data_IF_534343380683
#
_entry.id   IF_534343380683
#
_cell.length_a   1.000
_cell.length_b   1.000
_cell.length_c   1.000
_cell.angle_alpha   90.00
_cell.angle_beta   90.00
_cell.angle_gamma   90.00
#
_symmetry.space_group_name_H-M   'P 1'
#
loop_
_entity.id
_entity.type
_entity.pdbx_description
1 polymer ?
#
# COMPACT_ATOMS: atom_id res chain seq x y z
N UNK A 1 3.79 33.84 22.23
CA UNK A 1 3.06 32.41 22.39
C UNK A 1 4.07 31.68 21.33
N UNK A 2 4.24 30.16 21.52
CA UNK A 2 4.43 29.20 20.34
C UNK A 2 3.85 28.06 20.38
N UNK A 3 3.16 28.28 18.75
CA UNK A 3 2.38 27.02 18.51
C UNK A 3 3.02 25.90 18.54
N UNK A 4 2.80 25.36 18.58
CA UNK A 4 3.19 23.88 18.45
C UNK A 4 3.62 24.25 16.95
N UNK A 5 4.65 23.50 16.53
CA UNK A 5 5.44 23.51 15.10
C UNK A 5 4.00 22.30 14.34
N UNK A 6 3.13 22.41 13.61
CA UNK A 6 2.69 21.64 12.74
C UNK A 6 3.03 20.38 12.55
N UNK A 7 2.67 19.19 13.23
CA UNK A 7 2.87 18.23 13.32
C UNK A 7 2.84 17.36 11.93
N UNK A 8 3.67 16.70 10.96
CA UNK A 8 3.67 16.47 9.83
C UNK A 8 2.42 15.66 9.51
N UNK A 9 1.06 15.70 8.72
CA UNK A 9 0.24 14.85 8.64
C UNK A 9 1.08 13.69 7.85
N UNK A 10 0.34 12.50 7.70
CA UNK A 10 0.43 11.49 7.55
C UNK A 10 -0.52 10.85 7.23
N UNK A 11 -0.77 10.27 5.57
CA UNK A 11 -2.18 9.18 5.26
C UNK A 11 -1.34 8.04 4.33
N UNK A 12 -2.01 6.88 4.95
CA UNK A 12 -1.93 5.69 4.89
C UNK A 12 -3.06 5.14 3.67
N UNK A 13 -2.66 4.45 2.40
CA UNK A 13 -3.31 4.56 1.31
C UNK A 13 -2.86 2.66 1.23
N UNK A 14 -4.06 1.55 1.88
CA UNK A 14 -4.27 0.18 0.65
C UNK A 14 -5.56 0.06 0.96
N UNK A 15 -5.64 0.22 -1.05
CA UNK A 15 -6.66 0.09 -1.74
C UNK A 15 -6.01 -0.95 -2.54
N UNK A 16 -7.29 -1.51 -3.11
CA UNK A 16 -7.04 -2.17 -4.42
C UNK A 16 -7.78 -3.69 -4.53
N UNK A 17 -7.61 -4.15 -3.36
CA UNK A 17 -8.40 -5.88 -3.27
C UNK A 17 -10.14 -5.99 -3.94
N UNK A 18 -10.62 -4.61 -3.37
CA UNK A 18 -12.46 -4.95 -3.94
C UNK A 18 -12.44 -4.26 -5.37
N UNK A 19 -11.51 -4.11 -5.98
CA UNK A 19 -11.54 -3.26 -7.29
C UNK A 19 -10.99 -4.43 -8.75
N UNK A 20 -10.09 -4.83 -7.80
CA UNK A 20 -9.39 -6.05 -9.16
C UNK A 20 -9.68 -7.30 -8.78
N UNK A 21 -11.11 -7.53 -8.50
CA UNK A 21 -11.87 -8.85 -9.05
C UNK A 21 -11.57 -9.30 -9.84
N UNK A 22 -11.74 -8.57 -11.33
CA UNK A 22 -12.20 -9.34 -12.70
C UNK A 22 -10.81 -9.09 -13.08
N UNK A 23 -10.08 -10.13 -14.17
CA UNK A 23 -9.32 -9.41 -15.23
C UNK A 23 -9.36 -8.06 -15.99
N UNK A 24 -8.71 -7.85 -16.82
CA UNK A 24 -7.85 -6.13 -16.94
C UNK A 24 -8.79 -5.10 -16.68
N UNK A 25 -9.06 -5.28 -15.12
CA UNK A 25 -9.28 -4.02 -13.90
C UNK A 25 -8.45 -3.34 -13.45
N UNK A 26 -7.15 -3.69 -13.54
CA UNK A 26 -5.80 -2.81 -13.47
C UNK A 26 -5.51 -1.65 -14.20
N UNK A 27 -5.84 -1.31 -15.50
CA UNK A 27 -5.25 -0.44 -16.52
C UNK A 27 -6.37 0.75 -15.35
N UNK A 28 -7.51 0.66 -15.37
CA UNK A 28 -8.20 1.90 -14.78
C UNK A 28 -8.28 1.84 -13.40
N UNK A 29 -7.68 1.06 -12.58
CA UNK A 29 -7.61 1.15 -11.55
C UNK A 29 -5.92 1.78 -11.50
N UNK A 30 -5.15 1.74 -11.54
CA UNK A 30 -3.69 2.56 -11.57
C UNK A 30 -4.10 3.87 -11.87
N UNK A 31 -4.99 3.93 -13.01
CA UNK A 31 -5.22 5.33 -13.80
C UNK A 31 -6.12 6.29 -12.86
N UNK A 32 -7.41 5.89 -12.32
CA UNK A 32 -7.90 6.20 -11.20
C UNK A 32 -6.81 6.75 -10.03
N UNK A 33 -5.46 5.38 -9.29
CA UNK A 33 -5.18 5.98 -8.42
C UNK A 33 -3.94 7.00 -8.53
N UNK A 34 -3.80 7.26 -9.89
CA UNK A 34 -3.17 8.21 -9.84
C UNK A 34 -3.79 9.77 -9.77
N UNK A 35 -4.99 10.13 -10.43
CA UNK A 35 -5.75 11.12 -10.47
C UNK A 35 -6.22 11.55 -8.95
N UNK A 36 -6.51 10.36 -8.08
CA UNK A 36 -7.03 10.47 -6.61
C UNK A 36 -5.26 10.90 -6.02
N UNK A 37 -4.09 10.48 -5.99
CA UNK A 37 -3.30 11.05 -5.47
C UNK A 37 -2.79 12.30 -6.15
N UNK A 38 -2.89 12.96 -7.22
CA UNK A 38 -2.91 14.03 -7.87
C UNK A 38 -4.28 15.18 -6.69
N UNK A 39 -5.40 14.40 -6.39
CA UNK A 39 -5.82 15.46 -5.32
C UNK A 39 -5.95 15.21 -4.19
N UNK A 40 -5.32 14.23 -4.07
CA UNK A 40 -4.64 14.00 -2.36
C UNK A 40 -3.47 15.09 -1.91
N UNK A 41 -2.47 15.31 -3.05
CA UNK A 41 -1.51 16.24 -3.35
C UNK A 41 -2.40 17.89 -2.63
N UNK A 42 -3.00 17.86 -3.78
CA UNK A 42 -3.74 19.53 -4.50
C UNK A 42 -4.18 19.95 -2.59
N UNK A 43 -5.10 18.86 -2.29
CA UNK A 43 -5.77 18.81 -1.04
C UNK A 43 -5.15 18.74 0.56
N UNK A 44 -3.98 17.72 0.65
CA UNK A 44 -3.43 18.07 1.90
C UNK A 44 -1.57 18.74 1.21
N UNK A 45 -2.09 19.38 0.58
CA UNK A 45 -0.30 20.06 0.23
C UNK A 45 0.95 19.04 0.53
N UNK A 46 1.94 19.67 0.20
CA UNK A 46 3.32 19.28 0.02
C UNK A 46 3.71 18.60 1.72
N UNK A 47 3.16 18.78 2.59
CA UNK A 47 3.81 18.71 4.08
C UNK A 47 3.21 17.09 4.93
N UNK A 48 2.17 16.94 3.87
CA UNK A 48 1.33 15.71 4.05
C UNK A 48 2.33 14.78 3.34
N UNK A 49 2.97 13.37 4.16
CA UNK A 49 3.89 12.57 4.05
C UNK A 49 2.49 11.42 3.40
N UNK A 50 2.38 10.60 2.34
CA UNK A 50 1.46 10.15 1.14
C UNK A 50 2.11 8.63 1.58
N UNK A 51 1.73 7.60 1.99
CA UNK A 51 2.48 6.57 2.27
C UNK A 51 1.15 5.09 1.09
N UNK A 52 1.68 4.72 0.31
CA UNK A 52 0.99 4.32 -0.70
C UNK A 52 1.29 2.43 -0.10
N UNK A 53 1.13 1.63 -0.09
CA UNK A 53 0.89 0.01 0.11
C UNK A 53 0.58 -0.20 -0.78
N UNK A 54 1.45 -1.42 -1.11
CA UNK A 54 1.17 -2.56 -2.01
C UNK A 54 -0.02 -3.17 -1.69
N UNK A 55 -0.86 -3.86 -2.52
CA UNK A 55 -2.04 -4.93 -2.37
C UNK A 55 -1.39 -6.11 -1.91
N UNK A 56 -2.13 -6.35 -0.80
CA UNK A 56 -1.41 -7.60 -0.44
C UNK A 56 -2.15 -8.89 -1.23
N UNK A 57 -1.20 -9.99 -1.04
CA UNK A 57 -1.74 -11.61 -1.52
C UNK A 57 -2.95 -11.96 -0.83
N UNK A 58 -3.49 -12.73 -1.59
CA UNK A 58 -4.92 -13.49 -0.66
C UNK A 58 -4.74 -14.53 -0.65
N UNK A 59 -5.44 -15.59 -0.59
CA UNK A 59 -5.73 -16.90 -0.25
C UNK A 59 -6.18 -17.77 -2.11
N UNK A 60 -5.53 -18.81 -2.39
CA UNK A 60 -6.04 -19.69 -3.11
C UNK A 60 -7.46 -19.59 -3.70
N UNK A 61 -7.62 -20.02 -2.94
CA UNK A 61 -9.59 -20.29 -2.65
C UNK A 61 -9.72 -18.78 -3.20
N UNK A 62 -10.00 -17.71 -2.74
CA UNK A 62 -10.10 -16.45 -2.45
C UNK A 62 -10.02 -15.82 -4.61
N UNK A 63 -8.30 -16.31 -4.82
CA UNK A 63 -7.66 -15.79 -6.02
C UNK A 63 -8.72 -16.65 -7.42
N UNK A 64 -8.85 -17.96 -6.75
CA UNK A 64 -9.63 -18.86 -7.85
C UNK A 64 -11.12 -18.20 -8.19
N UNK A 65 -12.00 -17.90 -7.52
CA UNK A 65 -13.07 -16.86 -7.33
C UNK A 65 -13.24 -15.55 -8.06
N UNK A 66 -12.03 -14.74 -7.83
CA UNK A 66 -11.51 -13.58 -8.18
C UNK A 66 -10.47 -13.35 -8.96
N UNK A 67 -10.39 -14.05 -10.14
CA UNK A 67 -9.17 -13.53 -10.89
C UNK A 67 -8.54 -12.44 -11.22
N UNK A 68 -9.14 -11.51 -11.14
CA UNK A 68 -7.89 -10.40 -10.78
C UNK A 68 -6.83 -10.32 -9.70
N UNK A 69 -7.75 -10.86 -8.60
CA UNK A 69 -6.50 -11.45 -7.60
C UNK A 69 -5.43 -12.55 -7.84
N UNK A 70 -5.09 -12.65 -8.64
CA UNK A 70 -4.28 -13.84 -8.71
C UNK A 70 -3.22 -13.56 -8.38
N UNK A 71 -2.26 -14.14 -8.01
CA UNK A 71 -0.78 -13.52 -6.99
C UNK A 71 0.00 -13.04 -8.47
N UNK A 72 -0.25 -13.61 -9.69
CA UNK A 72 0.93 -12.79 -10.82
C UNK A 72 0.21 -11.24 -11.20
N UNK A 73 -1.14 -11.52 -10.90
CA UNK A 73 -1.67 -10.09 -11.69
C UNK A 73 -1.51 -9.19 -10.28
N UNK A 74 -1.45 -8.95 -9.05
CA UNK A 74 -1.27 -8.21 -8.25
C UNK A 74 0.14 -7.78 -8.09
N UNK A 75 1.19 -8.67 -7.98
CA UNK A 75 2.28 -8.42 -8.21
C UNK A 75 2.44 -7.51 -9.17
N UNK A 76 1.92 -7.81 -10.69
CA UNK A 76 2.34 -6.85 -12.11
C UNK A 76 2.02 -5.16 -11.68
N UNK A 77 0.62 -5.52 -10.69
CA UNK A 77 -0.35 -3.94 -10.13
C UNK A 77 0.58 -3.69 -9.27
N UNK A 78 0.99 -4.17 -8.23
CA UNK A 78 2.40 -3.79 -7.41
C UNK A 78 3.09 -2.94 -8.01
N UNK A 79 3.86 -3.77 -8.98
CA UNK A 79 5.08 -2.95 -9.58
C UNK A 79 4.88 -1.39 -10.18
N UNK A 80 3.85 -1.68 -10.85
CA UNK A 80 3.35 -0.46 -11.46
C UNK A 80 2.85 0.76 -10.45
N UNK A 81 2.22 0.04 -9.39
CA UNK A 81 1.99 1.23 -8.14
C UNK A 81 3.25 1.86 -8.02
N UNK A 82 4.04 0.51 -7.56
CA UNK A 82 5.38 1.09 -7.02
C UNK A 82 5.95 2.30 -7.27
N UNK A 83 5.73 2.41 -9.47
CA UNK A 83 6.48 3.61 -10.11
C UNK A 83 5.33 4.65 -10.33
N UNK A 84 4.05 4.28 -9.83
CA UNK A 84 3.22 5.43 -9.76
C UNK A 84 3.57 6.09 -8.17
N UNK A 85 3.42 5.83 -7.26
CA UNK A 85 3.83 6.56 -5.73
C UNK A 85 5.30 7.46 -6.13
N UNK A 86 6.17 6.47 -6.72
CA UNK A 86 7.65 7.43 -7.13
C UNK A 86 7.05 8.79 -7.86
N UNK A 87 6.54 8.20 -9.09
CA UNK A 87 6.00 9.59 -10.10
C UNK A 87 5.04 10.72 -9.05
N UNK A 88 4.25 10.49 -8.61
CA UNK A 88 3.66 11.67 -7.70
C UNK A 88 4.03 11.49 -6.04
N UNK A 89 5.41 11.35 -5.81
CA UNK A 89 6.19 11.54 -4.68
C UNK A 89 5.65 11.37 -3.44
N UNK A 90 5.50 10.42 -3.71
CA UNK A 90 4.05 9.52 -2.58
C UNK A 90 5.52 8.14 -1.87
N UNK A 91 5.65 7.45 -0.54
CA UNK A 91 6.34 6.97 -0.70
C UNK A 91 5.47 5.22 -0.78
N UNK A 92 6.24 4.61 -1.30
CA UNK A 92 5.64 3.34 -1.42
C UNK A 92 6.18 2.17 -0.33
N UNK A 93 5.41 1.54 0.36
CA UNK A 93 5.32 0.55 1.21
C UNK A 93 4.96 -1.30 0.75
N UNK A 94 6.15 -1.89 0.67
CA UNK A 94 5.71 -3.14 0.21
C UNK A 94 5.24 -3.98 1.63
N UNK A 95 4.24 -4.49 1.35
CA UNK A 95 4.19 -5.90 2.27
C UNK A 95 4.03 -6.84 1.96
N UNK A 96 4.06 -6.77 0.79
CA UNK A 96 4.51 -8.61 -0.13
C UNK A 96 5.07 -9.69 1.11
N UNK A 97 6.57 -8.99 1.27
CA UNK A 97 7.48 -10.08 2.33
C UNK A 97 6.91 -10.87 3.74
N UNK A 98 5.78 -9.39 3.79
CA UNK A 98 5.48 -9.95 5.31
C UNK A 98 4.29 -10.56 5.07
N UNK A 99 3.44 -10.95 4.11
CA UNK A 99 2.26 -10.67 4.11
C UNK A 99 2.22 -12.25 3.35
N UNK A 100 3.02 -12.27 2.32
CA UNK A 100 3.21 -13.46 0.93
C UNK A 100 3.78 -15.31 1.81
N UNK A 101 3.25 -15.93 1.65
CA UNK A 101 4.16 -17.22 1.45
C UNK A 101 5.02 -17.22 0.71
N UNK A 102 5.53 -18.84 0.74
CA UNK A 102 6.99 -18.91 -0.46
C UNK A 102 6.11 -19.54 -1.77
N UNK A 103 4.76 -19.54 -2.19
CA UNK A 103 4.01 -19.63 -3.23
C UNK A 103 3.14 -18.69 -4.02
N UNK A 104 3.30 -17.16 -2.99
CA UNK A 104 2.82 -16.09 -3.02
C UNK A 104 1.37 -15.51 -2.76
N UNK A 105 1.10 -16.83 -1.90
CA UNK A 105 -0.49 -16.48 -1.09
C UNK A 105 -0.03 -16.06 -0.26
N UNK A 106 -1.66 -15.18 0.38
CA UNK A 106 -1.23 -14.94 1.84
C UNK A 106 -1.20 -16.23 3.20
N UNK A 107 -0.40 -15.45 3.84
CA UNK A 107 -0.28 -16.17 5.13
C UNK A 107 -1.05 -16.99 5.46
N UNK A 108 -1.22 -18.02 5.87
CA UNK A 108 -3.00 -18.81 6.10
C UNK A 108 -3.10 -17.97 7.84
N UNK A 109 -1.90 -18.60 8.58
CA UNK A 109 -2.03 -17.64 10.21
C UNK A 109 -2.42 -15.53 10.04
N UNK A 110 -2.09 -14.99 8.73
CA UNK A 110 -2.80 -13.91 8.91
C UNK A 110 -4.07 -13.36 8.09
N UNK A 111 -4.52 -14.56 7.67
CA UNK A 111 -5.73 -14.31 6.52
C UNK A 111 -7.12 -14.62 7.39
N UNK A 112 -8.35 -13.66 7.03
CA UNK A 112 -9.31 -13.78 7.81
C UNK A 112 -10.27 -14.94 7.10
N UNK A 113 -11.17 -15.65 7.51
CA UNK A 113 -11.80 -16.81 6.94
C UNK A 113 -12.13 -16.59 4.91
N UNK A 114 -12.33 -15.56 5.38
CA UNK A 114 -12.46 -15.26 3.43
C UNK A 114 -11.54 -15.62 2.44
N UNK A 115 -10.28 -15.68 3.00
CA UNK A 115 -8.96 -15.28 2.30
C UNK A 115 -8.44 -13.89 1.57
N UNK A 116 -9.06 -13.06 2.29
CA UNK A 116 -8.95 -11.90 1.69
C UNK A 116 -8.32 -10.89 2.82
N UNK A 117 -9.79 -10.86 3.66
CA UNK A 117 -9.15 -9.96 4.51
C UNK A 117 -7.76 -9.92 5.70
N UNK A 118 -7.34 -9.55 6.43
CA UNK A 118 -6.55 -9.91 7.54
C UNK A 118 -7.21 -10.25 8.73
N UNK A 119 -6.69 -11.23 9.46
CA UNK A 119 -7.11 -11.88 10.25
C UNK A 119 -7.11 -10.64 11.34
N UNK A 120 -8.30 -11.30 12.86
CA UNK A 120 -8.30 -9.66 13.32
C UNK A 120 -7.25 -9.87 14.82
N UNK A 121 -6.29 -10.17 14.52
CA UNK A 121 -5.42 -10.71 15.91
C UNK A 121 -4.26 -11.11 15.02
N UNK A 122 -3.88 -11.55 14.40
CA UNK A 122 -2.19 -12.09 13.77
C UNK A 122 -2.22 -10.66 12.27
N UNK A 123 -3.17 -11.30 11.37
CA UNK A 123 -3.13 -10.34 10.40
C UNK A 123 -2.52 -9.07 10.82
N UNK A 124 -3.97 -8.30 11.40
CA UNK A 124 -4.25 -7.02 11.65
C UNK A 124 -2.44 -6.13 12.91
N UNK A 125 -2.12 -7.36 13.12
CA UNK A 125 -1.02 -6.96 14.33
C UNK A 125 0.09 -7.29 13.66
N UNK A 126 0.25 -8.07 12.82
CA UNK A 126 1.36 -8.23 11.62
C UNK A 126 1.51 -6.70 10.95
N UNK A 127 0.24 -6.23 10.09
CA UNK A 127 0.09 -4.68 9.72
C UNK A 127 0.92 -4.11 10.47
N UNK A 128 0.04 -3.76 11.72
CA UNK A 128 0.61 -2.28 12.15
C UNK A 128 2.17 -2.60 13.19
N UNK A 129 2.59 -3.94 13.23
CA UNK A 129 4.08 -4.14 13.27
C UNK A 129 5.01 -3.54 12.10
N UNK A 130 4.43 -3.66 11.38
CA UNK A 130 5.06 -3.62 9.72
C UNK A 130 5.03 -1.95 9.77
N UNK A 131 4.34 -1.08 9.75
CA UNK A 131 3.99 0.04 9.73
C UNK A 131 4.68 0.65 10.53
N UNK A 132 4.76 0.14 11.50
CA UNK A 132 5.75 0.67 13.05
C UNK A 132 7.21 0.86 12.66
N UNK A 133 7.51 -0.02 12.33
CA UNK A 133 9.49 -0.31 11.12
C UNK A 133 9.37 0.24 10.24
N UNK A 134 8.37 0.46 8.86
CA UNK A 134 9.13 1.01 7.95
C UNK A 134 8.14 2.28 7.25
N UNK A 135 7.21 2.99 7.99
CA UNK A 135 6.74 4.39 8.11
C UNK A 135 7.38 5.34 8.57
N UNK A 136 8.81 4.59 9.12
CA UNK A 136 9.08 6.31 9.63
C UNK A 136 9.56 7.37 8.97
N UNK A 137 9.60 8.35 9.40
CA UNK A 137 9.77 9.62 8.71
C UNK A 137 10.17 10.37 10.45
N UNK A 138 11.40 10.86 10.42
CA UNK A 138 12.06 11.79 10.99
C UNK A 138 12.59 12.86 10.21
N UNK A 139 12.44 14.14 10.78
CA UNK A 139 13.04 15.56 10.36
C UNK A 139 14.44 15.11 9.57
N UNK A 140 15.09 14.47 10.18
CA UNK A 140 16.71 13.98 8.96
C UNK A 140 16.51 13.27 7.80
N UNK A 141 15.56 12.67 7.39
CA UNK A 141 14.56 12.10 6.30
C UNK A 141 13.65 12.33 5.81
N UNK A 142 13.43 14.06 6.14
CA UNK A 142 12.26 14.86 5.13
C UNK A 142 12.13 15.05 3.68
N UNK A 143 11.30 13.96 3.25
CA UNK A 143 10.97 13.94 2.13
C UNK A 143 10.81 15.89 1.53
N UNK A 144 12.09 15.57 0.44
CA UNK A 144 11.86 16.85 -0.47
C UNK A 144 11.61 16.34 -1.96
N UNK A 145 10.63 17.60 -2.65
CA UNK A 145 9.86 16.97 -3.92
C UNK A 145 11.18 16.25 -5.00
N UNK A 146 10.84 15.71 -5.70
CA UNK A 146 11.91 15.00 -6.40
C UNK A 146 12.79 14.09 -6.10
N UNK A 147 13.27 13.99 -4.30
CA UNK A 147 13.84 12.86 -4.07
C UNK A 147 13.36 11.42 -3.67
N UNK A 148 14.73 10.74 -4.17
CA UNK A 148 13.98 9.25 -3.49
C UNK A 148 13.90 8.62 -2.20
N UNK A 149 13.10 8.25 -2.02
CA UNK A 149 12.86 8.20 -0.42
C UNK A 149 13.78 6.48 -0.60
N UNK A 150 14.82 6.73 0.59
CA UNK A 150 15.42 5.65 1.14
C UNK A 150 14.55 4.65 1.59
N UNK A 151 14.31 3.58 1.60
CA UNK A 151 13.60 2.60 2.57
C UNK A 151 14.90 2.07 3.12
N UNK A 152 14.65 2.21 4.82
CA UNK A 152 15.09 1.86 5.75
C UNK A 152 14.05 0.85 6.41
#
# INVERSE_FOLDING_TARGET
MCWPLPTRKKLYLLLGTNTLTTLGAADRFLAYYGQMLDLLRQTLGNDCVIYVQSIPPVRPAAAAEKPGLASDVIRSVNEQLALLAADKGCVYLDLWETFADGEGNLKEVLAAPDGIHFSAGNGYGAWVAYLRNHAKYSAANAWTPGSAYAAN
#
